data_IF_032082110997
#
_entry.id   IF_032082110997
#
_cell.length_a   1.000
_cell.length_b   1.000
_cell.length_c   1.000
_cell.angle_alpha   90.00
_cell.angle_beta   90.00
_cell.angle_gamma   90.00
#
_symmetry.space_group_name_H-M   'P 1'
#
loop_
_entity.id
_entity.type
_entity.pdbx_description
1 polymer ?
#
# COMPACT_ATOMS: atom_id res chain seq x y z
N UNK A 1 11.21 -8.01 -8.39
CA UNK A 1 11.89 -8.63 -7.35
C UNK A 1 11.23 -8.16 -6.03
N UNK A 2 10.94 -9.63 -5.29
CA UNK A 2 9.44 -9.67 -4.58
C UNK A 2 9.41 -8.51 -3.60
N UNK A 3 10.69 -8.32 -3.25
CA UNK A 3 11.48 -7.30 -1.56
C UNK A 3 11.08 -5.31 -2.13
N UNK A 4 10.54 -5.14 -3.50
CA UNK A 4 10.61 -4.08 -3.68
C UNK A 4 10.12 -2.83 -2.60
N UNK A 5 8.97 -3.04 -1.83
CA UNK A 5 8.60 -2.42 -1.16
C UNK A 5 9.46 -2.03 0.29
N UNK A 6 9.87 -3.06 0.71
CA UNK A 6 10.59 -2.45 1.94
C UNK A 6 11.90 -1.55 1.67
N UNK A 7 12.45 -1.57 0.19
CA UNK A 7 12.98 -0.51 -0.37
C UNK A 7 12.58 0.68 -0.65
N UNK A 8 11.81 0.32 -1.66
CA UNK A 8 11.45 2.19 -1.71
C UNK A 8 10.42 2.34 -0.26
N UNK A 9 9.95 1.66 0.35
CA UNK A 9 9.38 1.88 1.70
C UNK A 9 10.73 2.73 2.16
N UNK A 10 12.12 2.23 2.41
CA UNK A 10 12.86 3.21 2.77
C UNK A 10 13.43 4.28 2.77
N UNK A 11 13.54 4.11 1.14
CA UNK A 11 13.99 5.46 0.51
C UNK A 11 12.69 6.77 1.06
N UNK A 12 11.27 6.22 0.86
CA UNK A 12 10.49 7.41 1.10
C UNK A 12 10.42 8.04 3.17
N UNK A 13 10.52 6.96 3.44
CA UNK A 13 11.39 7.58 5.17
C UNK A 13 12.72 8.42 5.32
N UNK A 14 13.85 8.38 4.06
CA UNK A 14 14.45 9.21 4.02
C UNK A 14 14.09 10.62 2.87
N UNK A 15 13.43 10.50 2.81
CA UNK A 15 12.88 12.04 2.12
C UNK A 15 11.98 13.05 3.20
N UNK A 16 11.74 12.20 4.24
CA UNK A 16 10.81 12.41 5.73
C UNK A 16 11.45 13.73 6.38
N UNK A 17 13.28 14.04 6.40
CA UNK A 17 13.57 15.01 7.20
C UNK A 17 13.07 16.60 6.84
N UNK A 18 13.29 16.49 5.29
CA UNK A 18 12.97 17.71 4.31
C UNK A 18 11.70 18.31 4.44
N UNK A 19 10.56 17.41 4.67
CA UNK A 19 9.52 17.88 5.73
C UNK A 19 9.23 18.64 6.42
N UNK A 20 10.33 18.36 7.29
CA UNK A 20 11.05 19.01 8.87
C UNK A 20 10.84 20.10 8.19
N UNK A 21 11.61 20.90 7.91
CA UNK A 21 12.27 22.10 7.37
C UNK A 21 11.01 23.19 7.29
N UNK A 22 9.95 22.45 6.63
CA UNK A 22 8.76 23.81 6.53
C UNK A 22 7.99 24.01 8.47
N UNK A 23 9.50 24.52 9.11
CA UNK A 23 8.55 24.90 10.17
C UNK A 23 6.81 25.46 10.72
N UNK A 24 6.55 26.38 9.05
CA UNK A 24 5.49 26.88 8.95
C UNK A 24 4.71 26.29 9.19
N UNK A 25 4.51 24.97 8.77
CA UNK A 25 2.86 24.20 8.54
C UNK A 25 2.63 24.11 7.20
N UNK A 26 3.20 25.03 6.58
CA UNK A 26 2.12 25.42 4.90
C UNK A 26 2.11 24.20 4.19
N UNK A 27 1.18 23.54 4.28
CA UNK A 27 0.66 22.55 2.89
C UNK A 27 1.19 22.84 2.14
N UNK A 28 0.87 23.88 1.11
CA UNK A 28 1.38 24.27 -0.17
C UNK A 28 3.00 24.26 -0.44
N UNK A 29 3.60 24.05 0.52
CA UNK A 29 5.48 24.05 0.63
C UNK A 29 5.65 22.50 0.54
N UNK A 30 4.76 21.80 1.49
CA UNK A 30 4.92 20.07 1.52
C UNK A 30 4.50 19.82 -0.14
N UNK A 31 3.23 19.94 -0.69
CA UNK A 31 3.03 19.62 -1.82
C UNK A 31 4.01 20.29 -3.00
N UNK A 32 4.51 21.43 -3.06
CA UNK A 32 5.64 21.62 -3.85
C UNK A 32 6.71 20.39 -3.57
N UNK A 33 7.01 20.46 -2.42
CA UNK A 33 8.39 19.37 -2.29
C UNK A 33 7.85 18.00 -2.70
N UNK A 34 6.86 17.38 -2.30
CA UNK A 34 6.12 16.25 -2.32
C UNK A 34 5.94 16.24 -4.27
N UNK A 35 5.38 16.97 -5.06
CA UNK A 35 5.78 17.03 -6.40
C UNK A 35 7.03 17.16 -7.29
N UNK A 36 7.89 17.90 -6.51
CA UNK A 36 9.43 17.69 -6.56
C UNK A 36 10.27 16.39 -6.80
N UNK A 37 9.85 15.55 -5.42
CA UNK A 37 10.96 14.50 -5.13
C UNK A 37 9.96 13.36 -6.33
N UNK A 38 8.36 13.35 -6.49
CA UNK A 38 8.14 12.44 -7.48
C UNK A 38 8.73 12.56 -8.52
N UNK A 39 9.03 14.09 -8.60
CA UNK A 39 9.54 14.04 -10.12
C UNK A 39 11.30 13.39 -10.18
N UNK A 40 11.80 13.74 -9.02
CA UNK A 40 13.05 12.93 -9.28
C UNK A 40 13.25 12.04 -8.63
N UNK A 41 12.25 11.13 -8.63
CA UNK A 41 11.77 9.84 -8.60
C UNK A 41 12.23 9.63 -10.30
N UNK A 42 10.92 9.45 -10.90
CA UNK A 42 10.53 9.60 -12.34
C UNK A 42 11.65 9.97 -13.47
N UNK A 43 12.63 11.21 -13.09
CA UNK A 43 13.78 11.37 -13.88
C UNK A 43 14.58 10.60 -13.74
N UNK A 44 14.94 10.27 -11.89
CA UNK A 44 15.48 9.14 -12.36
C UNK A 44 15.22 7.21 -12.92
N UNK A 45 14.14 7.38 -12.60
CA UNK A 45 13.53 5.96 -13.48
C UNK A 45 14.11 6.02 -14.94
N UNK A 46 13.81 7.26 -15.69
CA UNK A 46 14.36 7.69 -16.89
C UNK A 46 15.57 7.60 -17.68
N UNK A 47 16.56 7.39 -16.87
CA UNK A 47 18.15 7.84 -16.79
C UNK A 47 18.61 6.06 -17.35
N UNK A 48 18.50 5.28 -16.53
CA UNK A 48 19.57 3.90 -16.80
C UNK A 48 18.57 2.94 -16.13
N UNK A 49 18.26 1.59 -17.00
CA UNK A 49 17.80 0.68 -16.51
C UNK A 49 17.93 -0.03 -15.31
N UNK A 50 19.28 -0.19 -14.99
CA UNK A 50 20.23 -1.16 -14.19
C UNK A 50 19.73 -0.09 -12.88
N UNK A 51 20.32 1.18 -12.58
CA UNK A 51 20.17 2.13 -11.51
C UNK A 51 18.58 2.36 -11.08
N UNK A 52 17.82 2.52 -11.98
CA UNK A 52 16.08 2.64 -11.94
C UNK A 52 15.81 1.25 -11.17
N UNK A 53 16.03 -0.22 -11.98
CA UNK A 53 15.56 -1.22 -10.93
C UNK A 53 16.05 -1.50 -10.33
N UNK A 54 17.51 -1.29 -9.65
CA UNK A 54 18.08 -1.70 -8.33
C UNK A 54 17.40 -0.68 -7.47
N UNK A 55 17.42 0.27 -7.90
CA UNK A 55 16.43 1.49 -6.52
C UNK A 55 15.16 1.61 -6.57
N UNK A 56 14.66 0.40 -7.52
CA UNK A 56 12.86 0.65 -7.80
C UNK A 56 11.99 1.64 -7.66
N UNK A 57 13.02 2.85 -8.89
CA UNK A 57 12.24 3.81 -8.65
C UNK A 57 10.88 3.81 -9.31
N UNK A 58 11.11 3.09 -10.51
CA UNK A 58 9.61 3.20 -11.14
C UNK A 58 8.30 2.91 -10.09
N UNK A 59 8.43 2.41 -8.98
CA UNK A 59 7.39 1.80 -7.77
C UNK A 59 7.59 3.59 -6.68
N UNK A 60 8.87 3.83 -6.59
CA UNK A 60 9.15 4.87 -5.84
C UNK A 60 8.49 6.05 -6.80
N UNK A 61 8.31 6.32 -7.55
CA UNK A 61 7.65 7.31 -8.36
C UNK A 61 6.39 7.07 -8.34
N UNK A 62 5.66 5.47 -8.37
CA UNK A 62 3.82 5.52 -8.63
C UNK A 62 3.39 5.33 -6.74
N UNK A 63 4.21 5.28 -6.62
CA UNK A 63 3.63 4.85 -4.74
C UNK A 63 4.13 5.95 -4.08
N UNK A 64 5.07 6.96 -3.83
CA UNK A 64 5.35 8.18 -3.24
C UNK A 64 3.92 9.03 -2.95
N UNK A 65 3.45 9.73 -4.00
CA UNK A 65 1.62 10.34 -3.77
C UNK A 65 1.22 9.59 -2.57
N UNK A 66 0.77 7.98 -2.40
CA UNK A 66 0.39 8.04 -1.54
C UNK A 66 0.35 7.68 -0.16
N UNK A 67 1.81 7.78 -0.16
CA UNK A 67 2.89 7.56 0.92
C UNK A 67 2.98 9.02 1.67
N UNK A 68 2.85 10.30 1.02
CA UNK A 68 3.04 11.64 1.39
C UNK A 68 1.66 12.15 1.55
N UNK A 69 0.54 11.37 0.99
CA UNK A 69 -0.73 11.73 1.08
C UNK A 69 -0.96 11.42 2.50
N UNK A 70 -0.76 10.23 2.85
CA UNK A 70 -1.08 10.09 4.18
C UNK A 70 -0.15 10.52 5.75
N UNK A 71 0.83 11.34 5.21
CA UNK A 71 1.30 11.91 5.99
C UNK A 71 0.99 13.40 5.79
N UNK A 72 0.55 13.62 5.19
CA UNK A 72 -0.10 15.20 4.96
C UNK A 72 -1.03 15.53 5.54
N UNK A 73 -2.42 14.12 5.80
CA UNK A 73 -3.66 13.76 6.38
C UNK A 73 -3.31 13.80 7.93
N UNK A 74 -2.05 13.36 8.24
CA UNK A 74 -1.63 13.10 9.58
C UNK A 74 -1.15 14.62 10.15
N UNK A 75 -0.29 15.46 9.78
CA UNK A 75 0.64 16.45 9.77
C UNK A 75 -0.66 17.72 9.81
N UNK A 76 -1.27 17.56 9.26
CA UNK A 76 -2.53 18.77 8.61
C UNK A 76 -4.17 18.29 9.30
N UNK A 77 -3.92 17.39 10.12
CA UNK A 77 -4.99 16.84 10.77
C UNK A 77 -6.25 16.95 9.70
N UNK A 78 -6.18 16.57 8.85
CA UNK A 78 -7.24 16.65 7.63
C UNK A 78 -8.52 15.62 8.05
N UNK A 79 -7.61 14.44 8.94
CA UNK A 79 -8.92 13.52 9.16
C UNK A 79 -9.87 14.05 9.55
N UNK A 80 -9.56 15.13 10.93
CA UNK A 80 -11.35 15.61 10.94
C UNK A 80 -12.20 16.60 10.54
N UNK A 81 -11.82 16.86 9.20
CA UNK A 81 -11.96 17.84 7.86
C UNK A 81 -13.10 16.57 7.22
N UNK A 82 -12.50 15.69 7.01
CA UNK A 82 -12.45 14.24 6.11
C UNK A 82 -13.92 13.54 6.87
N UNK A 83 -13.83 13.29 7.88
CA UNK A 83 -14.89 12.73 8.85
C UNK A 83 -16.72 13.67 8.84
N UNK A 84 -16.16 14.73 8.83
CA UNK A 84 -17.43 16.14 8.30
C UNK A 84 -17.91 15.36 7.18
N UNK A 85 -17.73 14.98 5.80
CA UNK A 85 -17.88 15.12 4.81
C UNK A 85 -18.50 14.12 4.12
N UNK A 86 -19.57 13.64 4.68
CA UNK A 86 -20.40 12.12 3.79
C UNK A 86 -20.68 12.29 2.65
N UNK A 87 -20.33 12.96 1.88
CA UNK A 87 -20.17 13.12 0.50
C UNK A 87 -19.34 12.98 -0.06
N UNK A 88 -17.87 12.83 0.20
CA UNK A 88 -16.52 12.44 -0.19
C UNK A 88 -16.78 10.86 -0.55
N UNK A 89 -17.39 10.10 0.97
CA UNK A 89 -17.18 8.70 1.02
C UNK A 89 -18.41 8.35 -0.58
N UNK A 90 -19.68 8.85 -0.58
CA UNK A 90 -20.21 8.22 -1.45
C UNK A 90 -19.62 9.05 -3.13
N UNK A 91 -19.04 9.98 -3.47
CA UNK A 91 -18.43 10.35 -4.61
C UNK A 91 -17.57 9.35 -4.95
N UNK A 92 -16.15 8.61 -3.71
CA UNK A 92 -15.35 8.00 -3.89
C UNK A 92 -15.99 6.48 -4.50
N UNK A 93 -17.23 5.73 -3.41
CA UNK A 93 -17.55 4.89 -3.91
C UNK A 93 -18.27 4.99 -5.30
N UNK A 94 -19.44 5.77 -5.46
CA UNK A 94 -19.59 6.12 -6.96
C UNK A 94 -18.37 6.00 -8.24
N UNK A 95 -17.14 6.94 -8.14
CA UNK A 95 -16.54 6.95 -9.17
C UNK A 95 -15.43 5.77 -8.66
N UNK A 96 -15.59 4.89 -8.15
CA UNK A 96 -14.42 4.02 -7.92
C UNK A 96 -15.33 2.67 -8.53
N UNK A 97 -16.79 2.94 -8.54
CA UNK A 97 -17.41 1.65 -8.95
C UNK A 97 -17.79 1.88 -10.62
N UNK A 98 -17.69 3.22 -10.88
CA UNK A 98 -18.11 3.26 -12.30
C UNK A 98 -16.87 3.36 -13.11
N UNK A 99 -15.20 3.49 -12.22
CA UNK A 99 -14.45 3.46 -13.09
C UNK A 99 -13.51 1.77 -13.32
N UNK A 100 -13.93 1.58 -11.83
CA UNK A 100 -13.76 -0.83 -12.18
C UNK A 100 -14.79 -1.01 -13.33
N UNK A 101 -15.63 -0.59 -13.57
CA UNK A 101 -17.00 -1.09 -14.60
C UNK A 101 -16.57 -1.10 -16.01
N UNK A 102 -16.26 0.64 -16.00
CA UNK A 102 -15.98 0.80 -17.51
C UNK A 102 -14.63 1.86 -17.37
N UNK A 103 -13.54 0.96 -18.07
CA UNK A 103 -12.65 1.45 -18.19
C UNK A 103 -12.46 2.32 -19.46
N UNK A 104 -11.79 3.20 -18.97
CA UNK A 104 -12.01 5.02 -20.26
C UNK A 104 -10.94 4.40 -21.20
N UNK A 105 -11.74 4.52 -22.59
CA UNK A 105 -10.90 4.17 -23.73
C UNK A 105 -9.33 5.08 -24.26
N UNK A 106 -9.70 6.64 -23.60
CA UNK A 106 -8.58 7.50 -23.68
C UNK A 106 -6.71 6.89 -23.32
N UNK A 107 -6.18 6.80 -23.82
CA UNK A 107 -4.64 5.93 -22.70
C UNK A 107 -4.55 6.98 -21.61
N UNK A 108 -4.21 8.26 -22.14
CA UNK A 108 -4.19 9.43 -20.58
C UNK A 108 -4.95 9.10 -19.49
N UNK A 109 -6.77 9.09 -20.50
CA UNK A 109 -7.49 9.25 -18.95
C UNK A 109 -7.73 7.55 -18.32
N UNK A 110 -7.24 6.85 -18.89
CA UNK A 110 -6.73 5.20 -18.49
C UNK A 110 -6.01 5.18 -17.38
N UNK A 111 -4.32 5.86 -18.13
CA UNK A 111 -3.53 5.63 -17.29
C UNK A 111 -3.70 6.56 -15.77
N UNK A 112 -4.19 8.03 -16.11
CA UNK A 112 -4.52 8.89 -14.84
C UNK A 112 -5.56 8.17 -13.89
N UNK A 113 -6.64 7.53 -14.48
CA UNK A 113 -7.73 6.47 -13.32
C UNK A 113 -6.91 5.54 -12.58
N UNK A 114 -6.20 4.35 -13.56
CA UNK A 114 -5.84 3.57 -12.65
C UNK A 114 -4.75 3.51 -11.75
N UNK A 115 -4.08 4.51 -12.18
CA UNK A 115 -2.80 4.80 -10.94
C UNK A 115 -2.65 5.51 -10.14
N UNK A 116 -3.90 6.90 -10.16
CA UNK A 116 -3.88 7.67 -9.19
C UNK A 116 -5.59 7.65 -9.04
N UNK A 117 -6.24 8.01 -9.81
CA UNK A 117 -7.88 7.89 -9.12
C UNK A 117 -8.42 6.69 -8.43
N UNK A 118 -8.65 5.27 -9.09
CA UNK A 118 -8.49 4.78 -8.73
C UNK A 118 -8.27 4.12 -7.08
N UNK A 119 -7.26 4.15 -6.66
CA UNK A 119 -6.59 3.73 -5.93
C UNK A 119 -7.05 5.04 -4.79
N UNK A 120 -7.09 6.11 -5.26
CA UNK A 120 -7.49 7.09 -4.25
C UNK A 120 -8.46 7.14 -3.20
N UNK A 121 -9.44 6.93 -4.53
CA UNK A 121 -11.28 6.40 -3.77
C UNK A 121 -11.15 5.52 -3.01
N UNK A 122 -10.35 4.24 -3.46
CA UNK A 122 -10.23 2.84 -2.65
C UNK A 122 -9.85 3.02 -1.54
N UNK A 123 -8.92 4.42 -1.17
CA UNK A 123 -7.96 4.16 0.14
C UNK A 123 -9.55 5.45 0.94
N UNK A 124 -9.89 6.11 0.79
CA UNK A 124 -10.88 6.88 0.97
C UNK A 124 -12.20 5.92 1.17
N UNK A 125 -12.50 5.25 0.58
CA UNK A 125 -13.39 4.22 0.94
C UNK A 125 -12.92 3.41 1.82
N UNK A 126 -11.35 2.74 2.16
CA UNK A 126 -11.25 2.15 3.70
C UNK A 126 -11.49 3.13 4.66
N UNK A 127 -10.08 4.34 4.85
CA UNK A 127 -10.64 4.99 5.75
C UNK A 127 -11.78 5.49 6.27
N UNK A 128 -12.78 5.36 5.31
CA UNK A 128 -14.35 5.77 5.80
C UNK A 128 -14.61 4.42 6.65
N UNK A 129 -14.66 3.38 6.36
CA UNK A 129 -15.18 2.29 7.21
C UNK A 129 -14.21 1.82 8.56
N UNK A 130 -13.06 1.90 8.50
CA UNK A 130 -12.03 2.02 9.73
C UNK A 130 -11.96 3.39 10.76
N UNK A 131 -12.72 4.32 10.43
CA UNK A 131 -12.77 5.56 10.96
C UNK A 131 -13.83 4.90 11.58
N UNK A 132 -15.18 4.73 10.70
CA UNK A 132 -16.77 4.33 11.33
C UNK A 132 -16.48 3.20 12.42
N UNK A 133 -15.51 2.27 11.99
CA UNK A 133 -15.61 1.39 12.85
C UNK A 133 -14.39 1.65 13.74
N UNK A 134 -13.65 2.60 14.29
CA UNK A 134 -12.45 2.83 15.01
C UNK A 134 -12.64 1.48 16.30
N UNK A 135 -13.59 2.05 17.12
CA UNK A 135 -13.84 1.67 18.47
C UNK A 135 -15.11 0.11 18.64
N UNK A 136 -15.27 -0.33 17.74
CA UNK A 136 -16.25 -1.70 17.62
C UNK A 136 -14.97 -2.98 17.69
N UNK A 137 -15.62 -4.04 18.54
CA UNK A 137 -15.12 -4.65 18.95
C UNK A 137 -15.33 -5.85 18.41
N UNK A 138 -15.69 -6.09 17.13
CA UNK A 138 -15.95 -7.27 16.93
C UNK A 138 -14.98 -8.51 16.52
N UNK A 139 -15.52 -9.63 16.03
CA UNK A 139 -14.35 -10.18 15.65
C UNK A 139 -13.81 -10.15 14.18
N UNK A 140 -13.94 -9.08 13.07
CA UNK A 140 -13.82 -8.76 12.66
C UNK A 140 -12.42 -7.70 12.38
N UNK A 141 -12.85 -6.97 13.77
CA UNK A 141 -11.83 -5.88 14.19
C UNK A 141 -10.53 -6.41 14.98
N UNK A 142 -11.17 -7.42 15.32
CA UNK A 142 -10.08 -8.29 16.04
C UNK A 142 -9.05 -8.85 15.22
N UNK A 143 -9.50 -9.90 14.17
CA UNK A 143 -8.78 -10.69 12.97
C UNK A 143 -7.59 -9.52 12.40
N UNK A 144 -8.64 -8.43 11.88
CA UNK A 144 -7.96 -7.23 11.49
C UNK A 144 -6.69 -6.35 12.40
N UNK A 145 -6.80 -6.08 13.50
CA UNK A 145 -5.77 -5.65 14.16
C UNK A 145 -4.47 -6.95 14.08
N UNK A 146 -5.23 -8.17 14.69
CA UNK A 146 -4.03 -9.40 14.30
C UNK A 146 -3.35 -9.30 13.04
N UNK A 147 -3.91 -9.10 11.83
CA UNK A 147 -3.17 -9.10 10.55
C UNK A 147 -1.91 -8.02 10.59
N UNK A 148 -2.99 -6.78 10.91
CA UNK A 148 -2.71 -5.29 10.81
C UNK A 148 -0.80 -5.31 11.47
N UNK A 149 -1.07 -6.02 13.10
CA UNK A 149 0.17 -6.15 14.22
C UNK A 149 1.52 -6.67 13.56
N UNK A 150 0.83 -7.97 12.37
CA UNK A 150 1.65 -8.90 11.39
C UNK A 150 1.92 -8.69 10.33
N UNK A 151 1.91 -7.41 9.78
CA UNK A 151 1.93 -6.60 8.22
C UNK A 151 3.74 -7.04 7.96
N UNK A 152 4.73 -6.81 8.89
CA UNK A 152 5.73 -7.36 8.21
C UNK A 152 6.00 -8.52 7.95
N UNK A 153 5.68 -9.74 9.30
CA UNK A 153 5.75 -10.85 8.30
C UNK A 153 4.81 -11.42 7.24
N UNK A 154 4.00 -10.78 6.75
CA UNK A 154 3.32 -10.88 5.39
C UNK A 154 3.75 -10.27 4.05
N UNK A 155 4.57 -9.13 4.67
CA UNK A 155 5.70 -8.80 3.27
C UNK A 155 6.37 -9.13 3.26
N UNK A 156 7.77 -9.88 4.04
CA UNK A 156 8.32 -10.62 3.75
C UNK A 156 8.51 -11.98 3.31
N UNK A 157 7.18 -12.81 3.88
CA UNK A 157 7.21 -14.19 3.58
C UNK A 157 5.75 -14.64 2.62
N UNK A 158 4.80 -14.18 2.44
CA UNK A 158 3.85 -13.84 1.73
C UNK A 158 4.68 -14.59 0.02
N UNK A 159 5.56 -13.93 -0.11
CA UNK A 159 6.18 -14.26 -1.56
C UNK A 159 6.71 -15.79 -2.14
N UNK A 160 7.18 -16.31 -0.63
CA UNK A 160 7.30 -17.33 -0.96
C UNK A 160 6.48 -18.56 -0.51
N UNK A 161 5.44 -18.25 0.17
CA UNK A 161 4.09 -18.89 0.53
C UNK A 161 4.01 -19.02 -1.10
N UNK A 162 3.74 -18.38 -1.69
CA UNK A 162 2.60 -18.28 -3.19
C UNK A 162 3.43 -18.59 -4.19
N UNK A 163 4.76 -18.07 -4.38
CA UNK A 163 5.64 -19.42 -5.04
C UNK A 163 5.57 -20.83 -4.70
N UNK A 164 5.10 -21.39 -3.64
CA UNK A 164 5.34 -22.27 -3.38
C UNK A 164 3.40 -23.23 -3.80
N UNK A 165 2.76 -22.05 -3.56
CA UNK A 165 1.52 -23.14 -4.63
C UNK A 165 1.14 -22.52 -6.24
N UNK A 166 1.04 -24.04 -6.75
CA UNK A 166 0.73 -23.95 -8.05
C UNK A 166 -0.66 -22.98 -8.61
N UNK A 167 -0.68 -21.88 -8.77
CA UNK A 167 -1.34 -21.03 -9.02
C UNK A 167 -1.75 -21.15 -10.66
N UNK A 168 -1.53 -21.87 -11.31
CA UNK A 168 -1.45 -22.09 -12.78
C UNK A 168 -2.33 -22.09 -13.71
N UNK A 169 -3.22 -23.16 -12.69
CA UNK A 169 -4.08 -23.78 -13.20
C UNK A 169 -5.50 -22.76 -13.04
N UNK A 170 -5.57 -22.03 -12.22
CA UNK A 170 -6.66 -21.25 -11.22
C UNK A 170 -6.27 -20.16 -12.34
N UNK A 171 -5.03 -19.57 -12.58
CA UNK A 171 -5.08 -18.58 -13.16
C UNK A 171 -5.57 -18.60 -15.26
N UNK A 172 -5.21 -19.93 -15.34
CA UNK A 172 -5.64 -20.48 -16.58
C UNK A 172 -7.18 -20.18 -16.60
N UNK A 173 -7.92 -20.85 -15.78
CA UNK A 173 -9.31 -20.63 -15.61
C UNK A 173 -10.38 -19.37 -15.43
N UNK A 174 -9.26 -18.65 -14.87
CA UNK A 174 -10.00 -17.02 -14.78
C UNK A 174 -10.07 -16.07 -16.02
N UNK A 175 -8.88 -16.91 -16.20
CA UNK A 175 -8.80 -15.74 -17.95
C UNK A 175 -9.75 -16.07 -18.40
N UNK A 176 -10.24 -17.93 -18.81
CA UNK A 176 -11.25 -18.04 -20.00
C UNK A 176 -12.35 -17.32 -19.25
N UNK A 177 -12.50 -17.32 -18.23
CA UNK A 177 -14.31 -16.99 -17.27
C UNK A 177 -14.67 -15.72 -17.67
N UNK A 178 -13.26 -14.51 -17.63
CA UNK A 178 -13.52 -12.94 -17.69
C UNK A 178 -14.34 -12.27 -16.91
N UNK A 179 -14.32 -12.90 -15.92
CA UNK A 179 -15.15 -12.30 -14.83
C UNK A 179 -14.37 -11.85 -13.40
N UNK A 180 -14.12 -10.40 -13.56
CA UNK A 180 -13.27 -9.56 -12.39
C UNK A 180 -13.69 -10.34 -11.32
N UNK A 181 -14.99 -9.95 -10.64
CA UNK A 181 -15.79 -10.36 -9.36
C UNK A 181 -15.47 -11.64 -8.72
N UNK A 182 -15.39 -12.94 -9.98
CA UNK A 182 -14.67 -14.28 -9.48
C UNK A 182 -13.36 -14.06 -9.26
N UNK A 183 -12.65 -13.17 -10.21
CA UNK A 183 -11.04 -13.17 -9.75
C UNK A 183 -10.80 -12.60 -8.35
N UNK A 184 -11.77 -11.63 -8.36
CA UNK A 184 -11.12 -10.67 -6.87
C UNK A 184 -11.78 -11.48 -5.61
N UNK A 185 -12.98 -12.46 -5.82
CA UNK A 185 -13.41 -13.28 -4.42
C UNK A 185 -12.44 -14.64 -4.15
N UNK A 186 -11.84 -15.00 -5.54
CA UNK A 186 -11.10 -15.93 -5.47
C UNK A 186 -9.64 -15.81 -4.77
N UNK A 187 -8.87 -14.59 -5.53
CA UNK A 187 -7.96 -13.80 -4.97
C UNK A 187 -8.10 -13.33 -3.52
N UNK A 188 -8.98 -13.16 -2.85
CA UNK A 188 -9.47 -13.29 -1.38
C UNK A 188 -9.34 -14.07 -0.70
N UNK A 189 -10.26 -15.16 -1.27
CA UNK A 189 -10.05 -16.56 -0.21
C UNK A 189 -8.66 -17.32 -0.18
N UNK A 190 -7.94 -17.09 -1.52
CA UNK A 190 -6.90 -17.48 -1.30
C UNK A 190 -5.39 -16.79 -0.55
N UNK A 191 -5.92 -15.32 -0.28
CA UNK A 191 -5.11 -14.53 0.02
C UNK A 191 -5.20 -14.29 1.79
N UNK A 192 -6.33 -15.26 2.33
CA UNK A 192 -6.55 -15.41 3.51
C UNK A 192 -5.81 -15.97 4.04
N UNK A 193 -5.76 -17.07 4.02
CA UNK A 193 -4.45 -18.65 4.01
C UNK A 193 -2.80 -17.85 3.88
N UNK A 194 -2.59 -17.95 2.79
CA UNK A 194 -1.41 -16.85 3.04
C UNK A 194 -0.80 -16.39 3.72
N UNK A 195 -1.88 -15.36 3.88
CA UNK A 195 -1.71 -14.20 5.21
C UNK A 195 -1.66 -15.10 6.52
N UNK A 196 -2.67 -15.52 7.09
CA UNK A 196 -2.27 -16.65 8.57
C UNK A 196 -1.27 -17.20 8.40
N UNK A 197 -0.60 -17.84 7.39
CA UNK A 197 1.08 -19.04 7.03
C UNK A 197 1.96 -18.47 7.06
N UNK A 198 1.70 -17.21 6.41
CA UNK A 198 3.02 -15.64 6.73
C UNK A 198 3.43 -15.68 8.40
N UNK A 199 2.31 -15.02 9.07
CA UNK A 199 1.98 -14.69 10.38
C UNK A 199 3.20 -15.52 11.24
N UNK A 200 2.27 -17.08 11.06
CA UNK A 200 2.47 -17.81 11.95
C UNK A 200 4.00 -18.45 11.58
N UNK A 201 4.56 -18.44 9.91
CA UNK A 201 6.06 -18.79 9.76
C UNK A 201 6.85 -17.67 10.14
N UNK A 202 6.14 -16.41 10.60
CA UNK A 202 7.35 -15.53 11.14
C UNK A 202 7.15 -15.49 12.72
N UNK A 203 6.22 -15.80 13.24
CA UNK A 203 6.27 -15.75 14.67
C UNK A 203 7.16 -17.33 15.08
N UNK A 204 7.54 -18.04 13.86
CA UNK A 204 7.95 -18.95 14.72
C UNK A 204 9.70 -19.41 13.90
N UNK A 205 9.79 -18.36 13.18
CA UNK A 205 11.30 -17.72 12.88
C UNK A 205 12.13 -16.90 13.80
N UNK A 206 10.82 -15.99 14.24
CA UNK A 206 11.55 -14.87 16.19
C UNK A 206 11.83 -15.62 17.06
N UNK A 207 11.24 -17.41 17.08
CA UNK A 207 11.81 -18.39 18.44
C UNK A 207 13.31 -18.17 18.30
N UNK A 208 14.12 -18.02 17.17
CA UNK A 208 15.51 -18.02 16.56
C UNK A 208 16.11 -17.02 17.04
N UNK A 209 17.17 -16.63 18.64
CA UNK A 209 17.45 -15.51 18.69
C UNK A 209 17.97 -15.28 17.72
N UNK A 210 18.96 -15.91 16.66
CA UNK A 210 19.99 -15.28 15.56
C UNK A 210 19.23 -14.13 14.70
N UNK A 211 17.89 -15.22 13.97
CA UNK A 211 16.82 -14.14 13.19
C UNK A 211 16.43 -13.22 13.82
N UNK A 212 15.72 -12.98 14.95
CA UNK A 212 15.54 -12.17 15.63
C UNK A 212 16.09 -10.51 15.94
N UNK A 213 17.66 -11.43 16.22
CA UNK A 213 18.37 -9.72 16.46
C UNK A 213 18.78 -9.76 14.81
N UNK A 214 18.87 -10.09 13.57
CA UNK A 214 19.27 -9.70 12.55
C UNK A 214 18.53 -9.11 11.08
N UNK A 215 17.15 -9.54 11.23
CA UNK A 215 16.20 -10.16 10.21
C UNK A 215 15.31 -9.24 10.82
N UNK A 216 15.18 -9.09 12.34
CA UNK A 216 13.83 -8.05 12.63
C UNK A 216 14.47 -7.24 13.36
N UNK A 217 15.44 -6.63 13.48
CA UNK A 217 16.60 -5.43 14.08
C UNK A 217 16.09 -5.27 15.19
N UNK A 218 16.10 -6.37 16.05
CA UNK A 218 15.95 -6.23 17.46
C UNK A 218 17.37 -5.85 18.50
N UNK A 219 18.57 -6.01 17.49
CA UNK A 219 20.21 -6.06 18.18
C UNK A 219 19.87 -4.31 18.66
N UNK A 220 19.09 -3.46 18.32
CA UNK A 220 18.94 -1.98 18.59
C UNK A 220 17.74 -1.61 19.92
N UNK A 221 16.99 -2.85 19.61
CA UNK A 221 16.04 -2.56 20.68
C UNK A 221 16.22 -3.06 22.27
N UNK A 222 17.67 -3.14 22.56
CA UNK A 222 18.10 -3.70 23.71
C UNK A 222 18.52 -2.03 24.82
N UNK A 223 17.39 -1.85 25.83
CA UNK A 223 17.65 -0.88 26.74
C UNK A 223 17.71 0.52 26.06
#
# INVERSE_FOLDING_TARGET
MGYWYLFVLSLFYMTMPLYALNKGNRWWLDMVLAVGIEVVFYIGWMRDDTFADTLCLLNAASFYPFFIMGYMVRKYNMMDWLRKQNWIFTLSLLTFIVLFAFEPKNHAMHTLSWRLIQPITGILICLYFFEKRENESSLLESQLSFIGKHTLDVYVLHYFIVFSINLKVIGLWLKETDNALLATTLAIVITVPVTYCSVYAGKFIRKSKFVNEIVFGDIFRKK
#
